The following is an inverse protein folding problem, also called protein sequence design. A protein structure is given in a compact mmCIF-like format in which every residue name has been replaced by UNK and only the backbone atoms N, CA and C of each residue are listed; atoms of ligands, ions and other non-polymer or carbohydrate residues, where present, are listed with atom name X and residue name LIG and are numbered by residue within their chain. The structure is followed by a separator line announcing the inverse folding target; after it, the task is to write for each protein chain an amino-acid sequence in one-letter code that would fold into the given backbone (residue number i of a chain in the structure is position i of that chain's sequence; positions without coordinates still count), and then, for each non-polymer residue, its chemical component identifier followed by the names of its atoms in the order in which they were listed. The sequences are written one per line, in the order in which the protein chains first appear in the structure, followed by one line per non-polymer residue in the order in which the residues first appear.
data_IF_374001185498
#
_entry.id   IF_374001185498
#
_cell.length_a   1.000
_cell.length_b   1.000
_cell.length_c   1.000
_cell.angle_alpha   90.00
_cell.angle_beta   90.00
_cell.angle_gamma   90.00
#
_symmetry.space_group_name_H-M   'P 1'
#
loop_
_entity.id
_entity.type
_entity.pdbx_description
1 polymer ?
#
# COMPACT_ATOMS: atom_id res chain seq x y z
N UNK A 1 -13.81 2.22 18.82
CA UNK A 1 -13.73 3.86 18.28
C UNK A 1 -14.26 3.99 16.96
N UNK A 2 -14.81 4.92 16.70
CA UNK A 2 -15.93 5.44 16.08
C UNK A 2 -14.66 4.98 14.55
N UNK A 3 -15.38 4.43 13.62
CA UNK A 3 -14.13 4.09 12.34
C UNK A 3 -14.54 5.53 11.51
N UNK A 4 -15.51 6.28 11.37
CA UNK A 4 -15.60 7.35 10.92
C UNK A 4 -14.89 8.57 11.03
N UNK A 5 -14.71 8.93 12.46
CA UNK A 5 -13.76 9.45 13.10
C UNK A 5 -12.28 9.75 12.89
N UNK A 6 -11.96 8.35 12.74
CA UNK A 6 -11.08 7.76 12.60
C UNK A 6 -10.30 8.13 11.23
N UNK A 7 -10.45 7.63 10.55
CA UNK A 7 -10.70 7.89 9.28
C UNK A 7 -10.29 9.69 8.87
N UNK A 8 -11.46 10.03 9.31
CA UNK A 8 -11.23 11.62 9.23
C UNK A 8 -10.14 12.22 10.22
N UNK A 9 -9.93 11.58 10.94
CA UNK A 9 -8.41 12.34 11.95
C UNK A 9 -7.59 11.70 10.88
N UNK A 10 -7.53 10.65 10.55
CA UNK A 10 -6.10 9.94 9.96
C UNK A 10 -5.85 11.28 8.62
N UNK A 11 -6.80 11.29 7.89
CA UNK A 11 -6.99 12.18 6.71
C UNK A 11 -6.67 13.50 6.88
N UNK A 12 -7.64 13.98 8.23
CA UNK A 12 -6.62 15.38 8.35
C UNK A 12 -5.22 15.35 8.92
N UNK A 13 -4.13 14.47 9.42
CA UNK A 13 -3.32 14.80 9.77
C UNK A 13 -2.15 14.02 8.27
N UNK A 14 -2.91 13.06 7.61
CA UNK A 14 -2.12 12.80 6.28
C UNK A 14 -2.04 14.50 5.65
N UNK A 15 -2.99 15.04 5.33
CA UNK A 15 -2.80 16.37 4.96
C UNK A 15 -2.06 17.25 4.99
N UNK A 16 -1.72 17.25 6.36
CA UNK A 16 -1.04 18.02 7.54
C UNK A 16 0.81 17.46 7.08
N UNK A 17 0.44 16.26 6.94
CA UNK A 17 1.92 15.77 6.60
C UNK A 17 2.78 15.27 5.34
N UNK A 18 1.43 15.83 4.42
CA UNK A 18 1.87 15.80 2.83
C UNK A 18 1.84 14.07 2.70
N UNK A 19 1.47 13.31 3.36
CA UNK A 19 1.68 11.81 2.92
C UNK A 19 -0.11 11.61 2.32
N UNK A 20 -0.10 10.64 1.83
CA UNK A 20 -1.04 10.16 1.17
C UNK A 20 -1.81 8.75 2.46
N UNK A 21 -3.56 9.31 2.81
CA UNK A 21 -3.90 8.81 3.93
C UNK A 21 -3.83 7.02 4.01
N UNK A 22 -3.71 6.94 2.53
CA UNK A 22 -3.92 4.90 2.21
C UNK A 22 -2.42 4.50 3.08
N UNK A 23 -1.19 5.53 2.10
CA UNK A 23 -0.10 4.59 2.85
C UNK A 23 0.15 4.95 4.94
N UNK A 24 -0.06 5.87 4.99
CA UNK A 24 -0.39 5.92 6.72
C UNK A 24 -1.29 4.66 7.40
N UNK A 25 -2.39 4.41 6.95
CA UNK A 25 -3.25 3.06 7.12
C UNK A 25 -2.37 2.34 6.82
N UNK A 26 -2.10 1.98 5.78
CA UNK A 26 -1.12 0.58 5.43
C UNK A 26 0.13 0.43 6.31
N UNK A 27 0.87 1.50 6.74
CA UNK A 27 1.97 1.63 7.77
C UNK A 27 1.18 1.20 9.48
N UNK A 28 -0.16 1.90 10.07
CA UNK A 28 -0.47 1.54 11.11
C UNK A 28 -0.96 -0.08 10.79
N UNK A 29 -1.27 -0.69 9.41
CA UNK A 29 -1.56 -2.46 9.83
C UNK A 29 -0.17 -3.33 9.93
N UNK A 30 0.56 -2.65 9.17
CA UNK A 30 2.14 -3.26 8.77
C UNK A 30 2.40 -3.34 10.16
N UNK A 31 2.26 -2.21 10.64
CA UNK A 31 3.04 -2.00 12.57
C UNK A 31 2.44 -2.85 13.23
N UNK A 32 1.06 -3.02 13.31
CA UNK A 32 0.16 -4.18 13.75
C UNK A 32 0.41 -5.75 13.75
N UNK A 33 0.85 -6.00 12.54
CA UNK A 33 1.20 -7.28 12.13
C UNK A 33 2.79 -7.24 13.12
N UNK A 34 3.04 -6.46 13.18
CA UNK A 34 4.93 -6.70 13.40
C UNK A 34 4.95 -6.24 15.27
N UNK A 35 3.54 -5.78 15.86
CA UNK A 35 3.37 -5.27 17.18
C UNK A 35 4.59 -5.86 18.35
N UNK A 36 4.54 -7.69 17.97
CA UNK A 36 4.88 -8.75 18.45
C UNK A 36 6.48 -9.49 18.26
N UNK A 37 7.23 -8.54 16.92
CA UNK A 37 8.57 -8.94 16.46
C UNK A 37 9.02 -7.82 16.90
N UNK A 38 11.13 -8.47 17.23
CA UNK A 38 11.46 -7.73 17.61
C UNK A 38 11.92 -6.63 16.37
N UNK A 39 12.17 -5.86 16.47
CA UNK A 39 12.98 -5.09 15.17
C UNK A 39 13.80 -4.57 15.08
N UNK A 40 14.71 -5.83 14.49
CA UNK A 40 15.64 -5.74 13.61
C UNK A 40 15.87 -5.50 12.19
N UNK A 41 16.99 -5.73 11.50
CA UNK A 41 17.14 -5.39 10.03
C UNK A 41 16.32 -6.24 9.66
N UNK A 42 15.94 -7.39 9.49
CA UNK A 42 15.38 -8.44 8.43
C UNK A 42 13.67 -8.38 8.73
N UNK A 43 13.60 -7.88 9.47
CA UNK A 43 11.99 -8.19 9.84
C UNK A 43 11.36 -6.15 9.31
N UNK A 44 12.56 -5.53 9.83
CA UNK A 44 12.33 -4.00 9.09
C UNK A 44 12.37 -4.08 7.44
N UNK A 45 12.60 -4.86 6.62
CA UNK A 45 12.83 -5.03 5.22
C UNK A 45 11.60 -5.97 5.14
N UNK A 46 10.80 -6.53 6.01
CA UNK A 46 9.05 -7.57 5.45
C UNK A 46 8.34 -6.27 6.05
N UNK A 47 8.58 -5.28 7.24
CA UNK A 47 7.54 -4.70 7.39
C UNK A 47 7.54 -3.21 6.10
N UNK A 48 8.47 -3.13 5.90
CA UNK A 48 8.86 -2.08 4.25
C UNK A 48 8.07 -2.95 3.34
N UNK A 49 8.09 -4.05 2.93
CA UNK A 49 7.23 -4.99 1.85
C UNK A 49 5.75 -4.80 2.20
N UNK A 50 5.60 -5.17 3.50
CA UNK A 50 4.77 -5.36 3.51
C UNK A 50 3.87 -4.33 3.24
N UNK A 51 4.22 -2.99 3.95
CA UNK A 51 3.41 -1.48 3.75
C UNK A 51 3.25 -0.92 2.38
N UNK A 52 4.28 -1.36 1.87
CA UNK A 52 4.12 -1.48 0.15
C UNK A 52 2.80 -2.08 -0.76
N UNK A 53 2.94 -3.16 -0.23
CA UNK A 53 2.19 -4.55 -0.26
C UNK A 53 0.35 -3.86 -0.34
N UNK A 54 0.17 -3.85 0.82
CA UNK A 54 -0.86 -3.48 1.45
C UNK A 54 -1.62 -1.95 1.16
N UNK A 55 -0.18 -0.94 0.48
CA UNK A 55 -0.99 -0.08 0.10
C UNK A 55 -1.00 0.07 -1.20
N UNK A 56 -0.14 -1.12 -2.58
CA UNK A 56 -0.49 -1.02 -3.75
C UNK A 56 -1.58 -1.98 -4.08
N UNK A 57 -2.05 -2.70 -2.40
CA UNK A 57 -3.89 -3.41 -3.05
C UNK A 57 -4.50 -2.15 -2.95
N UNK A 58 -4.79 -1.21 -1.83
CA UNK A 58 -5.33 -0.04 -2.12
C UNK A 58 -5.50 0.54 -3.32
N UNK A 59 -4.20 0.68 -3.72
CA UNK A 59 -4.15 2.05 -5.07
C UNK A 59 -4.93 1.42 -6.07
N UNK A 60 -4.74 -0.56 -6.04
CA UNK A 60 -5.46 -1.14 -6.86
C UNK A 60 -7.20 -1.33 -6.94
N UNK A 61 -7.15 -1.32 -5.63
CA UNK A 61 -9.09 -1.05 -5.59
C UNK A 61 -9.25 0.10 -6.17
N UNK A 62 -8.80 1.03 -6.24
CA UNK A 62 -9.03 1.74 -7.04
C UNK A 62 -8.98 1.93 -8.79
N UNK A 63 -7.69 1.51 -8.81
CA UNK A 63 -7.90 0.99 -10.51
C UNK A 63 -8.64 0.20 -10.72
N UNK A 64 -8.85 -1.00 -10.16
CA UNK A 64 -9.97 -1.88 -10.36
C UNK A 64 -11.61 -1.35 -10.74
N UNK A 65 -12.01 -0.37 -9.43
CA UNK A 65 -13.00 0.38 -9.16
C UNK A 65 -13.28 1.38 -10.78
N UNK A 66 -12.06 1.97 -11.13
CA UNK A 66 -12.12 2.53 -12.59
C UNK A 66 -12.51 2.05 -13.97
N UNK A 67 -11.88 0.57 -13.91
CA UNK A 67 -11.67 -0.55 -14.68
C UNK A 67 -12.88 -1.06 -14.77
N UNK A 68 -13.91 -1.29 -14.11
CA UNK A 68 -15.12 -1.46 -14.10
C UNK A 68 -16.69 -0.34 -14.27
N UNK A 69 -15.88 0.63 -13.89
CA UNK A 69 -16.85 1.76 -14.46
C UNK A 69 -16.82 2.16 -16.10
N UNK A 70 -15.25 1.38 -16.44
CA UNK A 70 -14.96 1.85 -17.90
C UNK A 70 -15.42 0.84 -18.81
N UNK A 71 -15.82 -0.78 -18.42
CA UNK A 71 -16.94 -1.38 -18.46
C UNK A 71 -18.19 -0.77 -19.48
N UNK A 72 -18.62 -0.36 -18.51
CA UNK A 72 -19.91 0.37 -18.22
C UNK A 72 -20.14 1.41 -19.35
N UNK A 73 -18.88 1.46 -20.06
CA UNK A 73 -18.60 2.95 -21.26
C UNK A 73 -18.99 2.94 -22.49
N UNK A 74 -19.85 3.50 -23.30
CA UNK A 74 -20.31 3.81 -24.66
C UNK A 74 -19.67 3.96 -25.39
N UNK A 75 -18.27 4.11 -25.34
CA UNK A 75 -16.94 4.07 -26.02
C UNK A 75 -16.10 3.03 -26.22
N UNK A 76 -16.26 1.92 -27.44
CA UNK A 76 -15.22 0.77 -27.19
C UNK A 76 -13.98 0.78 -27.22
N UNK A 77 -13.07 2.12 -27.37
CA UNK A 77 -11.93 1.75 -26.58
C UNK A 77 -11.77 1.96 -25.61
N UNK A 78 -12.80 2.65 -24.35
CA UNK A 78 -12.64 3.10 -23.47
C UNK A 78 -12.72 1.25 -22.27
N UNK A 79 -13.54 0.48 -23.25
CA UNK A 79 -14.22 -0.77 -22.86
C UNK A 79 -13.29 -1.90 -23.26
N UNK A 80 -12.28 -1.41 -23.95
CA UNK A 80 -11.50 -2.74 -24.40
C UNK A 80 -9.95 -2.31 -23.23
N UNK A 81 -10.19 -0.99 -23.42
CA UNK A 81 -8.97 -1.18 -21.97
C UNK A 81 -9.25 -1.56 -20.95
N UNK A 82 -10.42 -1.27 -20.35
CA UNK A 82 -10.71 -1.58 -18.88
C UNK A 82 -10.48 -2.78 -18.94
N UNK A 83 -11.22 -3.71 -20.13
CA UNK A 83 -11.10 -5.48 -20.39
C UNK A 83 -9.53 -6.25 -20.43
N UNK A 84 -8.30 -4.78 -20.49
CA UNK A 84 -7.17 -5.41 -20.69
C UNK A 84 -6.64 -5.12 -19.23
N UNK A 85 -7.17 -3.90 -18.49
CA UNK A 85 -6.80 -4.05 -16.95
C UNK A 85 -7.12 -4.71 -16.12
N UNK A 86 -8.34 -5.50 -16.45
CA UNK A 86 -8.79 -6.80 -15.79
C UNK A 86 -8.35 -7.79 -16.01
N UNK A 87 -7.80 -8.16 -16.92
CA UNK A 87 -6.97 -9.28 -17.42
C UNK A 87 -6.23 -9.98 -16.23
N UNK A 88 -6.66 -10.94 -15.55
CA UNK A 88 -5.55 -11.60 -15.02
C UNK A 88 -3.81 -12.09 -15.78
N UNK A 89 -3.00 -11.63 -14.98
CA UNK A 89 -1.65 -11.97 -15.82
C UNK A 89 -1.28 -13.46 -15.13
N UNK A 90 -0.85 -14.24 -16.54
CA UNK A 90 -0.47 -15.72 -16.09
C UNK A 90 0.93 -15.82 -15.09
N UNK A 91 0.59 -17.10 -14.32
CA UNK A 91 1.93 -17.39 -13.32
C UNK A 91 2.56 -17.53 -14.40
N UNK A 92 3.34 -18.08 -15.53
CA UNK A 92 4.65 -17.84 -16.25
C UNK A 92 4.58 -16.68 -16.52
N UNK A 93 3.91 -15.67 -17.16
CA UNK A 93 4.66 -14.15 -17.23
C UNK A 93 4.93 -13.55 -15.75
N UNK A 94 3.91 -14.09 -14.35
CA UNK A 94 4.52 -13.50 -13.16
C UNK A 94 5.87 -13.92 -12.76
N UNK A 95 6.14 -14.87 -13.22
CA UNK A 95 7.74 -15.29 -12.71
C UNK A 95 8.61 -15.28 -13.62
N UNK A 96 8.28 -14.91 -14.92
CA UNK A 96 9.63 -14.10 -16.02
C UNK A 96 9.75 -13.02 -15.56
N UNK A 97 8.62 -12.05 -15.01
CA UNK A 97 8.73 -10.43 -14.66
C UNK A 97 10.13 -10.13 -14.10
N UNK A 98 10.47 -9.23 -15.04
CA UNK A 98 11.80 -8.23 -14.39
C UNK A 98 11.47 -7.14 -13.62
N UNK A 99 10.19 -7.50 -13.05
CA UNK A 99 9.84 -5.80 -12.39
C UNK A 99 9.91 -7.07 -10.45
N UNK A 100 10.62 -5.97 -10.20
CA UNK A 100 10.85 -6.25 -8.58
C UNK A 100 9.79 -6.50 -8.01
N UNK A 101 9.22 -5.45 -8.08
CA UNK A 101 7.84 -4.88 -7.41
C UNK A 101 6.93 -5.90 -7.25
N UNK A 102 6.48 -6.51 -8.84
CA UNK A 102 5.32 -7.62 -9.33
C UNK A 102 5.95 -8.77 -8.78
N UNK A 103 7.45 -9.35 -9.01
CA UNK A 103 7.52 -10.58 -8.09
C UNK A 103 7.40 -10.45 -6.78
N UNK A 104 7.85 -9.20 -6.30
CA UNK A 104 7.75 -9.05 -4.55
C UNK A 104 6.28 -9.50 -4.32
N UNK A 105 5.42 -9.03 -4.80
CA UNK A 105 3.96 -8.78 -4.72
C UNK A 105 3.33 -9.74 -5.30
N UNK A 106 3.53 -10.97 -6.09
CA UNK A 106 3.22 -12.04 -6.68
C UNK A 106 3.78 -13.15 -5.64
N UNK A 107 4.87 -13.21 -5.12
CA UNK A 107 5.69 -14.02 -3.85
C UNK A 107 4.59 -13.70 -2.52
N UNK A 108 4.29 -12.72 -2.68
CA UNK A 108 3.24 -12.20 -0.71
C UNK A 108 1.80 -13.22 -1.27
N UNK A 109 1.15 -12.87 -2.33
CA UNK A 109 -0.28 -13.05 -2.60
C UNK A 109 0.01 -14.67 -2.82
N UNK A 110 0.74 -15.69 -3.33
CA UNK A 110 1.03 -16.94 -2.80
C UNK A 110 -0.02 -17.73 -4.05
N UNK A 111 -0.80 -16.90 -5.10
CA UNK A 111 -1.70 -17.26 -5.87
C UNK A 111 -3.23 -17.65 -5.07
N UNK A 112 -3.61 -17.01 -3.80
CA UNK A 112 -4.41 -16.79 -3.31
C UNK A 112 -5.68 -15.83 -3.75
N UNK A 113 -5.11 -14.92 -4.51
CA UNK A 113 -5.85 -14.11 -5.41
C UNK A 113 -5.34 -13.46 -6.88
N UNK A 114 -6.38 -13.79 -7.93
CA UNK A 114 -5.58 -13.37 -9.19
C UNK A 114 -5.18 -12.07 -9.42
N UNK A 115 -3.56 -11.90 -10.19
CA UNK A 115 -2.81 -10.48 -9.97
C UNK A 115 -3.18 -10.09 -11.33
N UNK A 116 -4.18 -9.12 -11.20
CA UNK A 116 -4.39 -8.55 -12.87
C UNK A 116 -3.73 -7.06 -13.11
N UNK A 117 -3.57 -7.18 -14.41
CA UNK A 117 -2.61 -5.82 -15.10
C UNK A 117 -2.63 -4.56 -14.25
N UNK A 118 -4.15 -3.94 -13.83
CA UNK A 118 -3.66 -2.97 -12.98
C UNK A 118 -2.83 -2.90 -11.95
N UNK A 119 -2.70 -3.86 -11.44
CA UNK A 119 -1.70 -4.41 -10.21
C UNK A 119 -0.10 -3.66 -10.43
N UNK A 120 0.30 -4.09 -11.42
CA UNK A 120 1.48 -3.10 -11.85
C UNK A 120 1.36 -1.81 -12.26
N UNK A 121 0.50 -1.05 -12.34
CA UNK A 121 0.72 0.30 -12.72
C UNK A 121 0.03 0.68 -10.84
N UNK A 122 -0.55 0.01 -10.30
CA UNK A 122 -0.79 0.02 -8.77
C UNK A 122 0.57 0.30 -7.85
N UNK A 123 1.27 -0.90 -8.33
CA UNK A 123 2.76 -1.00 -7.71
C UNK A 123 3.52 -0.08 -8.15
N UNK A 124 3.77 0.50 -9.11
CA UNK A 124 4.62 1.60 -9.54
C UNK A 124 3.79 3.24 -8.94
N UNK A 125 2.89 3.18 -8.79
CA UNK A 125 2.33 4.36 -7.96
C UNK A 125 2.57 4.16 -7.10
N UNK A 126 2.51 3.37 -6.11
CA UNK A 126 2.81 3.23 -4.59
C UNK A 126 4.47 3.25 -4.37
N UNK A 127 5.06 2.55 -5.13
CA UNK A 127 6.58 2.89 -5.04
C UNK A 127 7.04 4.76 -5.22
N UNK A 128 6.30 5.29 -6.56
CA UNK A 128 6.24 6.52 -6.41
C UNK A 128 5.92 7.19 -5.32
N UNK A 129 5.14 6.85 -4.53
CA UNK A 129 4.42 7.50 -3.21
C UNK A 129 5.13 7.25 -2.29
N UNK A 130 5.41 6.01 -2.27
CA UNK A 130 6.82 6.29 -1.11
C UNK A 130 8.32 6.38 -1.54
N UNK A 131 8.83 6.51 -2.46
CA UNK A 131 9.98 7.02 -2.82
C UNK A 131 9.85 8.80 -2.12
N UNK A 132 8.68 9.32 -3.07
CA UNK A 132 8.51 10.38 -2.53
C UNK A 132 8.47 10.96 -0.70
N UNK A 133 7.99 10.22 0.18
CA UNK A 133 8.27 10.02 1.66
C UNK A 133 9.19 9.95 1.78
N UNK A 134 10.26 8.77 1.25
CA UNK A 134 11.13 8.59 2.08
C UNK A 134 12.59 9.78 1.91
N UNK A 135 12.44 10.22 0.47
CA UNK A 135 12.61 11.68 0.62
C UNK A 135 12.44 12.49 1.06
N UNK A 136 11.31 13.20 1.15
CA UNK A 136 11.09 14.21 2.67
C UNK A 136 11.99 13.79 4.45
N UNK A 137 11.60 12.58 4.65
CA UNK A 137 11.90 12.01 5.30
C UNK A 137 13.59 11.82 5.59
N UNK A 138 14.31 11.65 4.43
CA UNK A 138 15.87 11.43 4.66
C UNK A 138 16.35 9.92 5.11
N UNK A 139 14.89 9.01 4.68
CA UNK A 139 14.89 7.85 5.21
C UNK A 139 14.72 6.73 4.15
N UNK A 140 15.40 5.41 3.90
CA UNK A 140 15.22 4.51 3.03
C UNK A 140 14.37 3.41 3.19
N UNK A 141 13.68 3.81 4.71
CA UNK A 141 12.94 2.39 5.21
C UNK A 141 11.13 2.64 5.58
N UNK A 142 10.50 2.73 4.87
CA UNK A 142 9.26 3.33 4.94
C UNK A 142 8.40 2.45 6.21
N UNK A 143 8.81 1.94 6.33
CA UNK A 143 8.16 0.99 8.16
C UNK A 143 8.78 2.11 9.44
N UNK A 144 10.41 2.43 9.13
CA UNK A 144 11.46 3.88 9.89
C UNK A 144 10.37 4.46 9.99
N UNK A 145 9.78 5.00 9.18
CA UNK A 145 8.95 6.23 8.88
C UNK A 145 7.66 6.38 9.46
N UNK A 146 7.00 4.98 9.30
CA UNK A 146 5.87 4.89 9.91
C UNK A 146 6.01 5.05 11.21
N UNK A 147 6.66 4.47 12.08
CA UNK A 147 7.49 4.08 13.26
C UNK A 147 7.20 5.47 13.69
N UNK A 148 7.72 6.46 12.85
CA UNK A 148 8.11 7.67 13.40
C UNK A 148 6.95 8.52 13.23
N UNK A 149 6.06 8.49 12.53
CA UNK A 149 4.94 9.34 12.38
C UNK A 149 3.70 8.54 13.58
N UNK A 150 3.92 7.53 13.87
CA UNK A 150 3.13 6.89 14.23
C UNK A 150 3.01 7.52 16.05
N UNK A 151 4.68 7.38 16.64
CA UNK A 151 5.11 7.36 17.85
C UNK A 151 4.87 9.33 18.06
N UNK A 152 5.12 10.32 16.69
CA UNK A 152 5.00 11.48 17.30
C UNK A 152 4.10 12.25 16.96
N UNK A 153 3.27 11.77 15.40
CA UNK A 153 2.59 12.73 15.41
C UNK A 153 1.03 11.83 15.36
N UNK A 154 0.76 11.10 15.28
CA UNK A 154 -0.68 10.41 15.92
C UNK A 154 -0.72 9.47 16.87
N UNK A 155 0.25 9.86 17.93
CA UNK A 155 -0.07 9.09 19.09
C UNK A 155 -0.93 9.63 20.29
N UNK A 156 -1.00 11.33 20.34
CA UNK A 156 -2.31 11.83 20.80
C UNK A 156 -3.81 11.82 20.47
N UNK A 157 -3.40 11.10 19.00
CA UNK A 157 -4.91 11.39 18.05
C UNK A 157 -5.82 10.15 18.18
N UNK A 158 -4.87 8.99 18.24
CA UNK A 158 -5.38 7.89 17.91
C UNK A 158 -5.06 6.49 18.64
N UNK A 159 -4.70 7.14 20.23
CA UNK A 159 -4.41 5.91 21.16
C UNK A 159 -3.31 5.10 20.62
N UNK A 160 -2.29 5.45 19.87
CA UNK A 160 -1.49 4.27 19.66
C UNK A 160 -0.47 3.45 20.41
N UNK A 161 -0.54 3.34 21.68
CA UNK A 161 0.81 3.46 23.08
C UNK A 161 0.53 2.08 22.92
N UNK A 162 -0.12 1.28 22.41
CA UNK A 162 -0.26 -0.47 22.32
C UNK A 162 0.65 -0.98 21.04
N UNK A 163 0.84 0.32 20.03
CA UNK A 163 1.57 -0.57 19.36
C UNK A 163 3.06 -0.18 19.33
N UNK A 164 2.83 0.41 20.61
CA UNK A 164 5.10 0.80 21.01
C UNK A 164 5.24 0.36 22.25
N UNK A 165 3.80 -0.28 22.91
CA UNK A 165 4.26 -0.77 24.21
C UNK A 165 5.26 -2.22 24.45
N UNK A 166 6.84 -1.78 24.34
CA UNK A 166 7.29 -3.15 24.52
C UNK A 166 8.64 -3.16 25.55
#
# INVERSE_FOLDING_TARGET
MDEKAFLHALSEKARTLHINPFLILSGIEGLYTFRELPMNEANMSFLDSLILTLFTLRIGDQFHALAEEGLASGQDEVRLAAAGELTPIPDEELAATSNPYLASFATVMQGKAPIRRYHEKALEAAALEINGVQLRYESSSIGTIMIGICKNELNEVLDLGSLFSA
#
